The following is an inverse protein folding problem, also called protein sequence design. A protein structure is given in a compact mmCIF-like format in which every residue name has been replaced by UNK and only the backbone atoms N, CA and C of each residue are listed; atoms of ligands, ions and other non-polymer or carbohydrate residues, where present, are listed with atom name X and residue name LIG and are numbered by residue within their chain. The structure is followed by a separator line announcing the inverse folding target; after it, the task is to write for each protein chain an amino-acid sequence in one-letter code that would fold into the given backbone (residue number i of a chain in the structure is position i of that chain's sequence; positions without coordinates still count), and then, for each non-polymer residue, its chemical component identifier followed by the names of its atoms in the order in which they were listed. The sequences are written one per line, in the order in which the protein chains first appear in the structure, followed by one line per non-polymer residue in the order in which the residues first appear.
data_IF_822648133196
#
_entry.id   IF_822648133196
#
_cell.length_a   1.000
_cell.length_b   1.000
_cell.length_c   1.000
_cell.angle_alpha   90.00
_cell.angle_beta   90.00
_cell.angle_gamma   90.00
#
_symmetry.space_group_name_H-M   'P 1'
#
loop_
_entity.id
_entity.type
_entity.pdbx_description
1 polymer ?
#
# COMPACT_ATOMS: atom_id res chain seq x y z
N UNK A 1 12.49 -11.95 -10.84
CA UNK A 1 11.28 -11.42 -9.70
C UNK A 1 10.63 -12.98 -10.06
N UNK A 2 10.25 -13.20 -8.47
CA UNK A 2 9.91 -13.84 -7.71
C UNK A 2 8.19 -13.90 -8.13
N UNK A 3 7.54 -15.26 -8.19
CA UNK A 3 6.63 -15.80 -8.23
C UNK A 3 5.45 -15.06 -7.56
N UNK A 4 5.89 -14.82 -5.92
CA UNK A 4 5.00 -14.22 -5.11
C UNK A 4 5.19 -12.89 -4.94
N UNK A 5 5.89 -12.28 -5.40
CA UNK A 5 5.72 -11.11 -5.79
C UNK A 5 4.83 -10.20 -6.79
N UNK A 6 5.09 -11.33 -7.91
CA UNK A 6 4.23 -11.04 -9.12
C UNK A 6 2.54 -11.17 -8.89
N UNK A 7 2.01 -12.03 -7.65
CA UNK A 7 1.10 -12.78 -7.19
C UNK A 7 -0.03 -11.81 -6.46
N UNK A 8 1.27 -10.81 -5.71
CA UNK A 8 0.94 -9.48 -4.71
C UNK A 8 0.39 -8.50 -5.73
N UNK A 9 0.85 -8.56 -6.98
CA UNK A 9 0.88 -7.07 -7.71
C UNK A 9 -0.85 -7.76 -8.13
N UNK A 10 -0.87 -8.60 -8.55
CA UNK A 10 -2.00 -9.17 -9.68
C UNK A 10 -3.60 -8.07 -9.42
N UNK A 11 -3.94 -8.14 -8.19
CA UNK A 11 -5.06 -7.30 -8.02
C UNK A 11 -4.87 -5.85 -8.77
N UNK A 12 -3.79 -5.38 -8.21
CA UNK A 12 -3.43 -4.03 -9.17
C UNK A 12 -3.44 -3.68 -11.14
N UNK A 13 -2.38 -4.90 -11.22
CA UNK A 13 -2.76 -5.17 -12.82
C UNK A 13 -3.93 -5.19 -13.23
N UNK A 14 -4.82 -5.96 -12.80
CA UNK A 14 -5.92 -6.07 -13.34
C UNK A 14 -6.79 -4.78 -13.49
N UNK A 15 -6.95 -4.14 -12.10
CA UNK A 15 -7.69 -2.87 -12.23
C UNK A 15 -7.06 -1.57 -13.22
N UNK A 16 -5.61 -1.25 -13.43
CA UNK A 16 -5.02 -0.09 -13.73
C UNK A 16 -4.49 -0.79 -15.55
N UNK A 17 -4.45 -1.83 -15.92
CA UNK A 17 -3.32 -2.15 -16.52
C UNK A 17 -2.31 -1.69 -17.14
N UNK A 18 -1.53 -0.57 -16.02
CA UNK A 18 -0.29 0.54 -16.26
C UNK A 18 0.38 0.06 -15.74
N UNK A 19 0.97 -1.30 -15.70
CA UNK A 19 2.03 -2.14 -15.34
C UNK A 19 3.30 -2.25 -15.64
N UNK A 20 4.53 -2.48 -14.68
CA UNK A 20 5.50 -2.17 -14.96
C UNK A 20 6.00 -3.44 -16.63
N UNK A 21 7.12 -3.48 -17.31
CA UNK A 21 7.11 -4.15 -18.46
C UNK A 21 7.54 -5.78 -18.05
N UNK A 22 8.36 -5.60 -16.86
CA UNK A 22 8.53 -6.83 -15.53
C UNK A 22 7.58 -7.56 -15.90
N UNK A 23 6.26 -7.27 -15.05
CA UNK A 23 4.93 -8.00 -14.74
C UNK A 23 4.60 -8.53 -15.75
N UNK A 24 4.50 -7.80 -16.63
CA UNK A 24 3.99 -8.27 -18.30
C UNK A 24 5.03 -9.53 -19.02
N UNK A 25 6.14 -9.44 -18.95
CA UNK A 25 7.23 -10.44 -19.44
C UNK A 25 7.09 -11.62 -18.17
N UNK A 26 7.06 -11.66 -17.02
CA UNK A 26 7.11 -12.96 -16.08
C UNK A 26 5.55 -13.52 -16.34
N UNK A 27 4.43 -12.78 -16.49
CA UNK A 27 3.53 -13.39 -17.13
C UNK A 27 3.34 -14.07 -18.47
N UNK A 28 3.96 -13.31 -19.37
CA UNK A 28 4.24 -14.55 -20.47
C UNK A 28 5.25 -15.44 -20.67
N UNK A 29 5.74 -15.92 -19.66
CA UNK A 29 6.58 -16.51 -19.42
C UNK A 29 6.13 -17.33 -18.02
N UNK A 30 5.43 -17.18 -17.53
CA UNK A 30 5.07 -18.27 -16.28
C UNK A 30 3.33 -18.81 -16.07
N UNK A 31 3.37 -19.76 -16.50
CA UNK A 31 2.43 -20.46 -16.69
C UNK A 31 1.04 -20.08 -15.75
N UNK A 32 1.64 -20.71 -14.00
CA UNK A 32 1.17 -20.59 -13.04
C UNK A 32 0.71 -19.32 -12.50
N UNK A 33 1.74 -18.05 -12.79
CA UNK A 33 0.72 -16.72 -12.69
C UNK A 33 -0.02 -16.12 -13.73
N UNK A 34 0.09 -16.48 -15.12
CA UNK A 34 -1.23 -16.61 -16.20
C UNK A 34 -2.34 -17.06 -15.57
N UNK A 35 -2.54 -18.46 -15.20
CA UNK A 35 -3.55 -18.92 -15.01
C UNK A 35 -4.19 -18.42 -13.34
N UNK A 36 -3.73 -17.84 -12.56
CA UNK A 36 -3.75 -16.92 -10.94
C UNK A 36 -4.74 -15.51 -11.90
N UNK A 37 -3.84 -14.83 -13.02
CA UNK A 37 -4.33 -13.98 -13.63
C UNK A 37 -5.94 -13.92 -13.95
N UNK A 38 -5.97 -14.93 -15.17
CA UNK A 38 -6.88 -15.49 -15.70
C UNK A 38 -8.46 -15.95 -15.03
N UNK A 39 -7.65 -16.38 -13.65
CA UNK A 39 -8.80 -16.89 -12.21
C UNK A 39 -9.47 -15.13 -11.69
N UNK A 40 -8.57 -14.33 -11.25
CA UNK A 40 -8.81 -13.08 -11.20
C UNK A 40 -9.93 -12.18 -11.98
N UNK A 41 -9.40 -12.28 -13.06
CA UNK A 41 -9.98 -11.46 -14.41
C UNK A 41 -11.65 -12.10 -14.06
N UNK A 42 -11.86 -13.67 -14.32
CA UNK A 42 -13.18 -14.37 -14.08
C UNK A 42 -13.83 -13.77 -12.73
N UNK A 43 -13.12 -13.52 -11.63
CA UNK A 43 -14.09 -13.18 -10.51
C UNK A 43 -14.38 -12.18 -10.48
N UNK A 44 -13.64 -10.90 -10.92
CA UNK A 44 -14.14 -9.98 -11.25
C UNK A 44 -15.54 -9.41 -12.13
N UNK A 45 -15.35 -10.25 -13.50
CA UNK A 45 -16.52 -10.28 -14.20
C UNK A 45 -17.56 -10.60 -13.88
N UNK A 46 -17.72 -12.06 -12.72
CA UNK A 46 -18.81 -12.37 -12.13
C UNK A 46 -19.24 -11.46 -11.07
N UNK A 47 -18.29 -10.44 -10.35
CA UNK A 47 -18.67 -9.83 -9.48
C UNK A 47 -19.20 -8.29 -10.00
N UNK A 48 -18.85 -8.53 -10.93
CA UNK A 48 -19.29 -7.06 -11.89
C UNK A 48 -20.67 -7.27 -12.27
N UNK A 49 -20.66 -8.69 -12.53
CA UNK A 49 -22.33 -8.88 -13.19
C UNK A 49 -23.32 -8.62 -11.99
N UNK A 50 -23.02 -9.33 -10.81
CA UNK A 50 -23.38 -8.72 -9.58
C UNK A 50 -23.81 -7.41 -9.58
N UNK A 51 -22.83 -6.29 -9.73
CA UNK A 51 -23.34 -5.19 -9.58
C UNK A 51 -24.05 -4.40 -10.32
N UNK A 52 -24.52 -5.07 -11.43
CA UNK A 52 -25.92 -4.54 -12.58
C UNK A 52 -27.14 -4.74 -11.98
N UNK A 53 -27.30 -5.67 -10.91
CA UNK A 53 -28.41 -5.69 -10.22
C UNK A 53 -28.45 -4.05 -9.43
N UNK A 54 -28.14 -3.38 -9.52
CA UNK A 54 -28.39 -1.63 -9.45
C UNK A 54 -29.07 -0.61 -10.14
N UNK A 55 -30.22 -0.86 -8.81
CA UNK A 55 -31.01 -0.06 -8.62
C UNK A 55 -30.93 1.57 -9.62
N UNK A 56 -31.74 1.87 -10.84
CA UNK A 56 -31.85 3.30 -11.39
C UNK A 56 -31.49 4.64 -9.81
N UNK A 57 -30.77 5.01 -9.95
CA UNK A 57 -30.66 5.84 -9.31
C UNK A 57 -31.24 6.93 -9.36
N UNK A 58 -32.25 7.55 -8.09
CA UNK A 58 -33.20 8.24 -8.15
C UNK A 58 -32.62 9.86 -8.75
N UNK A 59 -33.18 10.33 -9.81
CA UNK A 59 -32.63 11.78 -9.90
C UNK A 59 -32.30 12.78 -9.49
N UNK A 60 -32.63 13.18 -7.94
CA UNK A 60 -32.64 13.80 -7.23
C UNK A 60 -31.37 13.44 -6.46
N UNK A 61 -30.88 12.11 -6.30
CA UNK A 61 -29.45 11.61 -5.66
C UNK A 61 -28.47 11.93 -6.02
N UNK A 62 -28.22 12.39 -7.74
CA UNK A 62 -27.11 13.10 -8.86
C UNK A 62 -27.37 14.48 -8.34
N UNK A 63 -28.28 15.07 -7.93
CA UNK A 63 -28.25 16.70 -7.78
C UNK A 63 -27.40 16.71 -6.21
N UNK A 64 -28.28 15.91 -5.71
CA UNK A 64 -27.61 15.99 -4.53
C UNK A 64 -26.47 15.59 -3.90
N UNK A 65 -25.87 14.65 -4.71
CA UNK A 65 -24.62 14.33 -4.75
C UNK A 65 -23.38 15.35 -5.55
N UNK A 66 -23.95 16.18 -6.30
CA UNK A 66 -23.22 16.60 -7.25
C UNK A 66 -23.06 18.13 -6.15
N UNK A 67 -24.30 18.28 -5.31
CA UNK A 67 -23.79 19.64 -4.02
C UNK A 67 -23.29 19.45 -3.19
N UNK A 68 -23.27 17.99 -3.03
CA UNK A 68 -22.50 17.79 -1.91
C UNK A 68 -20.96 18.29 -1.48
N UNK A 69 -20.42 18.86 -0.67
CA UNK A 69 -19.22 19.14 -0.78
C UNK A 69 -18.60 18.12 -0.46
N UNK A 70 -17.19 17.83 -1.23
CA UNK A 70 -16.88 16.11 -1.63
C UNK A 70 -15.34 17.11 -0.27
N UNK A 71 -15.65 16.55 1.07
CA UNK A 71 -14.60 15.93 1.70
C UNK A 71 -13.70 15.43 1.50
N UNK A 72 -12.02 16.36 1.20
CA UNK A 72 -11.49 15.91 0.51
C UNK A 72 -11.08 14.32 1.20
N UNK A 73 -11.01 13.58 0.36
CA UNK A 73 -10.23 11.93 0.93
C UNK A 73 -9.75 12.05 1.90
N UNK A 74 -10.50 11.16 2.90
CA UNK A 74 -9.77 10.59 4.32
C UNK A 74 -8.20 10.24 4.08
N UNK A 75 -7.96 10.21 2.75
CA UNK A 75 -6.11 9.67 2.52
C UNK A 75 -5.84 11.16 2.68
N UNK A 76 -6.29 12.41 2.45
CA UNK A 76 -5.58 13.35 2.02
C UNK A 76 -5.62 13.88 3.71
N UNK A 77 -6.32 13.94 4.35
CA UNK A 77 -6.53 14.52 5.57
C UNK A 77 -5.86 13.92 6.61
N UNK A 78 -4.99 12.36 6.63
CA UNK A 78 -4.13 11.49 6.91
C UNK A 78 -2.95 12.10 6.57
N UNK A 79 -2.74 11.37 5.34
CA UNK A 79 -1.45 12.61 4.64
C UNK A 79 -1.13 14.23 5.43
N UNK A 80 -1.81 15.23 5.42
CA UNK A 80 -1.38 15.60 5.92
C UNK A 80 -1.55 16.03 7.49
N UNK A 81 -1.98 14.94 8.68
CA UNK A 81 -1.84 14.69 9.62
C UNK A 81 -0.28 14.11 9.66
N UNK A 82 -0.16 12.92 8.88
CA UNK A 82 1.12 12.22 8.87
C UNK A 82 2.29 13.05 8.72
N UNK A 83 2.45 13.80 7.44
CA UNK A 83 3.45 14.88 7.44
C UNK A 83 3.95 16.03 8.59
N UNK A 84 3.09 16.69 9.39
CA UNK A 84 2.69 17.36 10.19
C UNK A 84 3.70 17.24 11.27
N UNK A 85 3.02 15.50 11.62
CA UNK A 85 3.41 14.64 12.72
C UNK A 85 4.94 13.78 12.57
N UNK A 86 5.15 14.20 11.89
CA UNK A 86 6.03 13.08 11.12
C UNK A 86 7.76 13.13 12.47
N UNK A 87 7.52 14.31 12.87
CA UNK A 87 8.70 14.11 13.89
C UNK A 87 8.10 13.26 15.02
N UNK A 88 7.16 12.76 15.20
CA UNK A 88 6.40 12.61 16.82
C UNK A 88 6.59 10.99 15.88
N UNK A 89 6.40 10.55 15.13
CA UNK A 89 6.30 8.89 14.67
C UNK A 89 7.32 8.58 14.28
N UNK A 90 8.70 9.57 14.41
CA UNK A 90 10.04 9.06 14.18
C UNK A 90 10.31 8.54 15.39
N UNK A 91 10.35 10.16 16.70
CA UNK A 91 10.69 9.67 17.99
C UNK A 91 10.17 8.50 18.53
N UNK A 92 8.91 7.53 17.70
CA UNK A 92 8.78 6.55 18.34
C UNK A 92 9.52 5.04 17.74
N UNK A 93 10.06 5.67 16.77
CA UNK A 93 11.45 4.53 15.99
C UNK A 93 13.19 4.86 16.75
N UNK A 94 13.19 5.87 17.70
CA UNK A 94 14.06 5.78 18.56
C UNK A 94 14.11 5.49 19.79
N UNK A 95 13.00 4.66 20.27
CA UNK A 95 13.09 4.41 21.47
C UNK A 95 13.34 2.82 21.20
N UNK A 96 13.03 2.40 19.75
CA UNK A 96 13.89 1.12 19.05
C UNK A 96 15.36 1.14 18.64
N UNK A 97 15.65 2.51 18.83
CA UNK A 97 17.05 2.68 18.20
C UNK A 97 18.36 2.75 19.28
N UNK A 98 18.03 2.69 20.26
CA UNK A 98 18.86 3.29 21.47
C UNK A 98 19.71 1.94 21.61
N UNK A 99 19.99 0.50 20.92
CA UNK A 99 20.58 -0.25 21.48
C UNK A 99 21.69 -0.43 20.17
N UNK A 100 22.16 0.46 19.58
CA UNK A 100 23.20 0.29 18.55
C UNK A 100 24.08 1.40 18.95
N UNK A 101 23.83 2.77 19.30
CA UNK A 101 24.50 3.98 19.18
C UNK A 101 24.97 4.21 21.22
N UNK A 102 24.29 3.80 21.60
CA UNK A 102 24.75 3.65 23.63
C UNK A 102 25.43 2.86 23.71
N UNK A 103 25.66 1.45 23.20
CA UNK A 103 26.79 0.07 23.67
C UNK A 103 28.24 0.56 22.66
N UNK A 104 28.32 1.95 22.00
CA UNK A 104 29.16 2.29 21.42
C UNK A 104 29.99 3.29 22.31
N UNK A 105 29.20 3.71 22.80
CA UNK A 105 29.66 4.97 23.62
C UNK A 105 29.96 4.45 25.28
N UNK A 106 29.21 3.60 25.86
CA UNK A 106 29.45 2.59 26.91
C UNK A 106 30.69 2.03 26.71
N UNK A 107 30.69 1.59 25.54
CA UNK A 107 32.31 0.71 25.20
C UNK A 107 33.32 1.49 25.59
N UNK A 108 33.35 2.50 24.74
CA UNK A 108 34.33 3.61 24.81
C UNK A 108 34.74 4.20 26.16
N UNK A 109 33.42 4.32 26.87
CA UNK A 109 34.19 5.02 28.53
C UNK A 109 34.61 4.08 29.38
N UNK A 110 34.08 2.59 29.38
CA UNK A 110 34.45 1.46 30.32
C UNK A 110 35.77 1.30 30.34
N UNK A 111 36.48 1.15 28.83
CA UNK A 111 37.80 0.82 28.04
C UNK A 111 38.59 2.22 28.53
N UNK A 112 38.44 3.47 28.68
CA UNK A 112 39.25 4.59 29.93
C UNK A 112 39.50 4.82 31.45
N UNK A 113 38.38 4.01 31.88
CA UNK A 113 38.51 3.76 33.23
C UNK A 113 39.43 2.07 33.89
N UNK A 114 39.52 1.68 32.83
CA UNK A 114 40.32 0.40 32.95
C UNK A 114 41.73 0.30 32.72
N UNK A 115 42.34 1.70 31.83
CA UNK A 115 43.60 2.04 31.51
C UNK A 115 44.21 3.04 32.35
N UNK A 116 43.41 4.14 33.13
CA UNK A 116 43.91 4.56 34.51
C UNK A 116 44.24 3.69 35.67
#
# INVERSE_FOLDING_TARGET
MDCLEIQAMLPAYVKDETSPLVVRRHLADCPDCSEELARYTRLLDVLGALQWATVQSPPVAAAALAAAPFEASPSKKLRIHVAHNRAAYLSGLAVSGASAAGAAVWLLRNRRMAAA
#
